data_IF_180825285450
#
_entry.id   IF_180825285450
#
_cell.length_a   1.000
_cell.length_b   1.000
_cell.length_c   1.000
_cell.angle_alpha   90.00
_cell.angle_beta   90.00
_cell.angle_gamma   90.00
#
_symmetry.space_group_name_H-M   'P 1'
#
loop_
_entity.id
_entity.type
_entity.pdbx_description
1 polymer ?
#
# COMPACT_ATOMS: atom_id res chain seq x y z
N UNK A 1 20.41 40.61 -41.04
CA UNK A 1 19.64 39.51 -40.45
C UNK A 1 19.58 39.74 -38.85
N UNK A 2 19.04 40.42 -38.44
CA UNK A 2 18.52 40.46 -36.46
C UNK A 2 17.46 40.50 -36.18
N UNK A 3 16.51 39.68 -36.86
CA UNK A 3 15.29 39.47 -36.27
C UNK A 3 15.05 37.70 -36.01
N UNK A 4 15.88 36.98 -36.94
CA UNK A 4 15.39 35.44 -36.41
C UNK A 4 15.98 34.75 -35.41
N UNK A 5 17.19 35.17 -35.02
CA UNK A 5 17.30 34.82 -33.36
C UNK A 5 16.69 35.24 -32.33
N UNK A 6 15.60 36.32 -32.26
CA UNK A 6 14.70 36.57 -31.18
C UNK A 6 13.73 35.59 -31.00
N UNK A 7 13.17 35.21 -32.32
CA UNK A 7 12.24 33.92 -32.55
C UNK A 7 12.38 32.62 -32.32
N UNK A 8 14.09 32.66 -32.43
CA UNK A 8 14.39 31.09 -31.49
C UNK A 8 14.26 30.95 -30.65
N UNK A 9 14.45 32.08 -29.80
CA UNK A 9 14.64 32.69 -28.27
C UNK A 9 13.51 32.02 -27.40
N UNK A 10 12.61 32.54 -28.22
CA UNK A 10 11.08 33.12 -27.57
C UNK A 10 10.68 31.41 -27.54
N UNK A 11 10.65 30.48 -28.67
CA UNK A 11 10.41 28.91 -29.30
C UNK A 11 11.02 28.30 -28.18
N UNK A 12 12.03 28.41 -28.00
CA UNK A 12 12.76 27.37 -26.84
C UNK A 12 12.48 27.97 -25.24
N UNK A 13 12.16 28.69 -24.96
CA UNK A 13 11.41 29.03 -23.94
C UNK A 13 9.93 28.14 -23.24
N UNK A 14 9.16 28.85 -24.36
CA UNK A 14 7.93 28.04 -24.42
C UNK A 14 8.08 26.08 -24.17
N UNK A 15 9.04 25.92 -24.87
CA UNK A 15 9.01 24.19 -24.54
C UNK A 15 9.67 23.77 -23.41
N UNK A 16 10.49 24.16 -23.00
CA UNK A 16 10.86 24.56 -21.49
C UNK A 16 9.64 24.30 -20.33
N UNK A 17 8.72 25.63 -20.48
CA UNK A 17 7.66 25.94 -19.55
C UNK A 17 6.65 24.42 -19.79
N UNK A 18 6.10 24.44 -21.16
CA UNK A 18 4.93 23.09 -21.32
C UNK A 18 6.17 21.67 -20.64
N UNK A 19 7.65 21.42 -21.02
CA UNK A 19 7.88 20.16 -20.20
C UNK A 19 7.81 20.07 -18.81
N UNK A 20 7.96 21.41 -18.15
CA UNK A 20 8.07 21.52 -16.36
C UNK A 20 6.34 20.96 -16.06
N UNK A 21 5.26 21.35 -17.07
CA UNK A 21 4.11 21.57 -16.37
C UNK A 21 3.87 19.94 -16.34
N UNK A 22 4.24 19.24 -17.73
CA UNK A 22 3.32 17.57 -17.64
C UNK A 22 4.36 17.13 -16.97
N UNK A 23 5.70 17.40 -16.57
CA UNK A 23 6.20 16.39 -15.21
C UNK A 23 5.18 16.66 -14.05
N UNK A 24 5.15 17.39 -13.63
CA UNK A 24 3.98 18.33 -12.45
C UNK A 24 2.81 17.41 -12.54
N UNK A 25 2.33 17.21 -13.45
CA UNK A 25 0.95 16.35 -13.79
C UNK A 25 0.73 15.14 -13.80
N UNK A 26 1.79 14.45 -13.43
CA UNK A 26 2.38 12.82 -13.64
C UNK A 26 1.55 12.56 -11.96
N UNK A 27 1.13 13.04 -10.56
CA UNK A 27 1.40 12.45 -9.53
C UNK A 27 0.15 12.29 -8.95
N UNK A 28 -0.98 12.69 -10.15
CA UNK A 28 -2.92 12.52 -9.67
C UNK A 28 -2.98 11.16 -9.66
N UNK A 29 -2.33 10.41 -8.51
CA UNK A 29 -2.74 9.26 -7.59
C UNK A 29 -1.83 8.30 -7.28
N UNK A 30 -0.94 8.26 -7.15
CA UNK A 30 0.41 7.94 -6.11
C UNK A 30 -0.31 8.42 -4.75
N UNK A 31 -1.08 7.07 -4.09
CA UNK A 31 -0.96 7.11 -2.75
C UNK A 31 -0.23 7.77 -2.20
N UNK A 32 -0.23 9.08 -1.17
CA UNK A 32 0.75 9.29 -0.13
C UNK A 32 1.62 8.59 0.58
N UNK A 33 0.81 7.33 0.83
CA UNK A 33 1.63 5.73 1.57
C UNK A 33 2.20 5.16 1.16
N UNK A 34 3.37 4.84 0.53
CA UNK A 34 4.21 3.53 -0.50
C UNK A 34 3.93 2.08 0.55
N UNK A 35 3.65 1.08 0.05
CA UNK A 35 4.60 -0.13 0.65
C UNK A 35 5.75 -0.36 0.21
N UNK A 36 6.88 -0.93 0.75
CA UNK A 36 8.02 -1.13 0.65
C UNK A 36 8.26 -2.75 0.82
N UNK A 37 7.96 -3.43 -0.30
CA UNK A 37 7.86 -4.80 -0.47
C UNK A 37 9.32 -5.39 -0.27
N UNK A 38 10.07 -4.69 -0.98
CA UNK A 38 11.60 -5.03 -0.55
C UNK A 38 12.07 -5.56 1.19
N UNK A 39 11.81 -4.77 2.06
CA UNK A 39 11.50 -3.99 3.23
C UNK A 39 10.59 -5.02 4.20
N UNK A 40 9.98 -5.62 3.61
CA UNK A 40 8.77 -6.28 4.18
C UNK A 40 8.90 -7.87 3.75
N UNK A 41 8.17 -8.62 5.25
CA UNK A 41 8.32 -9.70 4.87
C UNK A 41 7.05 -10.69 6.20
N UNK A 42 6.78 -11.94 5.68
CA UNK A 42 6.00 -12.87 6.28
C UNK A 42 6.78 -13.20 7.34
N UNK A 43 6.23 -13.09 8.72
CA UNK A 43 6.48 -13.51 10.07
C UNK A 43 5.54 -14.48 10.74
N UNK A 44 4.22 -14.86 10.83
CA UNK A 44 3.48 -16.03 11.25
C UNK A 44 2.59 -15.95 10.69
N UNK A 45 2.14 -17.33 10.69
CA UNK A 45 0.45 -17.74 10.37
C UNK A 45 0.16 -18.37 11.37
N UNK A 46 -1.19 -18.66 11.75
CA UNK A 46 -1.81 -19.47 12.77
C UNK A 46 -3.08 -19.26 12.47
N UNK A 47 -3.57 -20.78 12.85
CA UNK A 47 -4.84 -21.49 12.65
C UNK A 47 -5.38 -21.48 14.00
N UNK A 48 -6.35 -20.71 14.69
CA UNK A 48 -6.61 -20.94 16.25
C UNK A 48 -7.58 -21.84 16.14
N UNK A 49 -7.97 -22.45 17.08
CA UNK A 49 -9.31 -23.58 17.56
C UNK A 49 -10.15 -23.07 17.33
N UNK A 50 -11.03 -21.82 17.15
CA UNK A 50 -12.18 -21.48 16.94
C UNK A 50 -12.29 -20.73 15.01
N UNK A 51 -11.25 -21.65 14.34
CA UNK A 51 -11.06 -21.41 12.65
C UNK A 51 -10.78 -20.05 12.58
N UNK A 52 -10.21 -19.08 13.17
CA UNK A 52 -9.49 -17.85 12.98
C UNK A 52 -8.50 -18.01 12.26
N UNK A 53 -8.04 -17.40 11.31
CA UNK A 53 -7.10 -17.58 10.28
C UNK A 53 -5.81 -16.19 10.74
N UNK A 54 -5.40 -15.77 10.93
CA UNK A 54 -3.99 -15.38 11.34
C UNK A 54 -2.97 -14.99 10.70
N UNK A 55 -2.61 -13.84 10.09
CA UNK A 55 -1.33 -13.85 8.85
C UNK A 55 -0.60 -12.81 9.54
N UNK A 56 0.44 -12.89 9.99
CA UNK A 56 1.23 -11.64 10.68
C UNK A 56 2.13 -11.09 9.54
N UNK A 57 2.48 -9.89 9.14
CA UNK A 57 3.39 -9.10 8.28
C UNK A 57 4.26 -8.14 9.03
N UNK A 58 5.26 -8.39 8.73
CA UNK A 58 6.11 -7.01 8.62
C UNK A 58 6.10 -6.25 7.66
N UNK A 59 5.57 -5.28 7.96
CA UNK A 59 5.02 -4.16 6.58
C UNK A 59 6.16 -3.29 7.05
N UNK A 60 7.03 -2.32 5.67
CA UNK A 60 7.75 -1.04 5.55
C UNK A 60 6.88 -0.29 4.92
N UNK A 61 6.39 1.00 5.22
CA UNK A 61 5.80 1.83 5.01
C UNK A 61 6.68 3.51 5.00
N UNK A 62 6.19 4.42 4.25
CA UNK A 62 6.81 5.55 3.86
C UNK A 62 5.39 6.30 3.22
N UNK A 63 5.27 7.23 4.34
CA UNK A 63 4.44 8.62 3.95
C UNK A 63 5.38 10.10 3.79
N UNK A 64 5.20 9.48 2.41
CA UNK A 64 5.78 10.93 1.51
C UNK A 64 5.06 12.36 1.32
N UNK A 65 4.12 12.38 1.89
CA UNK A 65 3.19 13.35 1.85
C UNK A 65 3.78 14.43 3.17
N UNK A 66 3.51 15.60 3.00
CA UNK A 66 3.99 17.20 3.92
C UNK A 66 3.08 17.23 5.29
N UNK A 67 2.00 15.89 5.46
CA UNK A 67 0.98 16.05 5.96
C UNK A 67 0.87 14.07 6.90
N UNK A 68 0.87 14.62 8.33
CA UNK A 68 0.87 12.89 9.04
C UNK A 68 -0.66 12.71 8.47
N UNK A 69 -0.43 11.11 8.50
CA UNK A 69 -1.36 10.12 7.72
C UNK A 69 -2.21 9.25 8.98
N UNK A 70 -3.32 9.58 8.81
CA UNK A 70 -4.27 8.32 9.42
C UNK A 70 -4.32 6.79 8.46
N UNK A 71 -4.51 6.01 8.27
CA UNK A 71 -4.55 4.67 7.79
C UNK A 71 -5.22 3.56 7.91
N UNK A 72 -6.10 2.78 6.75
CA UNK A 72 -5.88 1.30 7.95
C UNK A 72 -5.10 1.13 6.47
N UNK A 73 -4.93 -0.59 7.01
CA UNK A 73 -4.33 -1.31 6.04
C UNK A 73 -5.14 -2.58 5.67
N UNK A 74 -5.60 -3.02 4.03
CA UNK A 74 -6.23 -4.23 4.21
C UNK A 74 -5.16 -5.01 3.42
N UNK A 75 -4.83 -6.21 3.70
CA UNK A 75 -4.26 -7.01 2.82
C UNK A 75 -5.20 -7.96 1.80
N UNK A 76 -3.96 -8.42 0.66
CA UNK A 76 -5.63 -8.71 -0.46
C UNK A 76 -5.05 -10.17 -1.21
N UNK A 77 -5.85 -11.00 -1.28
CA UNK A 77 -5.03 -12.50 -1.41
C UNK A 77 -6.44 -12.88 -2.50
N UNK A 78 -5.96 -12.28 -3.66
CA UNK A 78 -7.04 -12.67 -4.49
C UNK A 78 -6.70 -13.89 -5.19
N UNK A 79 -5.79 -14.54 -5.60
CA UNK A 79 -5.32 -15.89 -6.38
C UNK A 79 -5.87 -16.87 -5.24
N UNK A 80 -6.11 -16.64 -4.14
CA UNK A 80 -6.49 -18.04 -2.93
C UNK A 80 -7.35 -17.69 -2.48
N UNK A 81 -8.65 -16.69 -2.58
CA UNK A 81 -10.18 -16.54 -2.65
C UNK A 81 -10.79 -17.69 -3.06
N UNK A 82 -10.57 -17.96 -4.11
CA UNK A 82 -11.90 -18.88 -5.00
C UNK A 82 -11.43 -20.76 -4.54
N UNK A 83 -10.36 -20.50 -4.05
CA UNK A 83 -9.74 -22.39 -3.85
C UNK A 83 -8.83 -22.27 -2.55
N UNK A 84 -8.65 -20.94 -1.93
CA UNK A 84 -7.73 -21.10 -0.98
C UNK A 84 -8.35 -21.36 0.77
N UNK A 85 -8.01 -20.90 1.76
CA UNK A 85 -8.04 -21.23 2.97
C UNK A 85 -8.83 -20.24 3.80
N UNK A 86 -8.93 -18.95 3.18
CA UNK A 86 -9.65 -17.39 3.35
C UNK A 86 -11.01 -17.56 2.82
N UNK A 87 -12.53 -17.51 3.84
CA UNK A 87 -13.81 -16.73 3.56
C UNK A 87 -13.89 -15.32 2.52
N UNK A 88 -12.76 -14.63 2.79
CA UNK A 88 -12.22 -13.50 2.22
C UNK A 88 -11.61 -12.72 1.54
N UNK A 89 -11.61 -12.36 0.18
CA UNK A 89 -10.27 -11.92 -0.61
C UNK A 89 -9.77 -10.65 0.77
N UNK A 90 -10.46 -10.23 1.30
CA UNK A 90 -9.85 -8.82 1.95
C UNK A 90 -9.98 -8.78 3.09
N UNK A 91 -8.66 -8.50 4.06
CA UNK A 91 -8.76 -8.57 5.44
C UNK A 91 -8.33 -7.36 5.84
N UNK A 92 -8.66 -7.11 6.82
CA UNK A 92 -7.95 -5.69 7.39
C UNK A 92 -7.45 -5.67 8.35
N UNK A 93 -5.86 -5.11 8.40
CA UNK A 93 -4.86 -5.24 9.65
C UNK A 93 -5.12 -4.89 10.25
N UNK A 94 -4.44 -5.28 11.29
CA UNK A 94 -4.28 -4.81 12.88
C UNK A 94 -2.95 -5.23 13.86
N UNK A 95 -2.34 -4.02 14.38
CA UNK A 95 -1.75 -3.88 15.39
C UNK A 95 -2.40 -4.75 16.97
N UNK A 96 -1.17 -5.84 17.31
CA UNK A 96 -1.46 -6.73 18.07
C UNK A 96 -2.63 -7.54 17.86
N UNK A 97 -3.28 -8.04 18.66
CA UNK A 97 -4.54 -9.28 18.80
C UNK A 97 -6.37 -8.05 18.48
N UNK A 98 -5.84 -7.52 17.56
CA UNK A 98 -7.39 -6.83 17.18
C UNK A 98 -7.39 -5.40 17.94
N UNK A 99 -6.14 -4.14 18.49
CA UNK A 99 -6.09 -3.56 19.62
C UNK A 99 -6.55 -2.01 18.46
N UNK A 100 -5.86 -1.99 17.87
CA UNK A 100 -5.43 -1.39 16.72
C UNK A 100 -5.64 -1.15 15.27
N UNK A 101 -6.47 -0.09 14.56
CA UNK A 101 -6.95 -0.68 13.10
C UNK A 101 -6.75 0.37 12.46
N UNK A 102 -6.90 1.35 13.01
CA UNK A 102 -5.87 3.06 12.49
C UNK A 102 -4.66 2.71 13.14
N UNK A 103 -3.80 3.36 11.68
CA UNK A 103 -2.40 3.91 12.49
C UNK A 103 -2.44 5.04 11.81
N UNK A 104 -0.98 5.35 12.39
CA UNK A 104 -0.68 7.07 12.03
C UNK A 104 0.80 6.42 11.73
N UNK A 105 0.87 7.65 10.48
CA UNK A 105 2.51 8.49 9.93
C UNK A 105 2.71 9.28 9.68
N UNK A 106 3.57 9.63 10.78
CA UNK A 106 4.04 11.18 10.16
C UNK A 106 4.75 11.63 9.12
N UNK A 107 4.46 12.94 8.73
CA UNK A 107 4.82 13.33 7.77
C UNK A 107 6.50 12.94 7.10
N UNK A 108 6.65 12.79 5.96
CA UNK A 108 8.00 11.93 5.40
C UNK A 108 8.47 10.93 6.55
N UNK A 109 7.96 10.42 6.74
CA UNK A 109 8.40 9.30 7.97
C UNK A 109 8.19 7.97 7.06
N UNK A 110 9.29 7.10 7.50
CA UNK A 110 9.35 5.57 7.34
C UNK A 110 9.34 4.62 8.56
N UNK A 111 8.15 3.64 8.62
CA UNK A 111 8.45 3.12 9.63
C UNK A 111 7.84 1.44 9.05
N UNK A 112 8.26 0.41 10.28
CA UNK A 112 7.71 -0.88 9.84
C UNK A 112 6.84 -0.86 10.79
N UNK A 113 5.93 -1.50 10.65
CA UNK A 113 4.54 -1.83 11.63
C UNK A 113 4.55 -3.63 11.33
N UNK A 114 3.89 -4.49 12.68
CA UNK A 114 3.69 -5.64 12.95
C UNK A 114 2.02 -5.46 12.92
N UNK A 115 1.69 -6.37 11.31
CA UNK A 115 -0.07 -6.18 11.65
C UNK A 115 0.10 -7.83 11.29
N UNK A 116 -1.24 -8.01 11.86
CA UNK A 116 -1.41 -9.22 12.31
C UNK A 116 -3.35 -8.97 11.02
N UNK A 117 -3.38 -9.70 9.79
CA UNK A 117 -4.27 -9.81 9.18
C UNK A 117 -5.40 -10.92 9.69
N UNK A 118 -6.70 -10.40 9.82
CA UNK A 118 -7.25 -11.75 10.89
C UNK A 118 -8.49 -11.70 9.57
N UNK A 119 -9.00 -13.20 9.47
CA UNK A 119 -10.10 -14.10 8.82
C UNK A 119 -10.34 -14.95 9.36
N UNK A 120 -11.37 -15.22 8.74
CA UNK A 120 -12.02 -17.08 8.98
C UNK A 120 -11.50 -17.81 8.37
N UNK A 121 -11.44 -19.17 8.65
CA UNK A 121 -11.02 -20.38 7.98
C UNK A 121 -11.95 -20.67 6.89
N UNK A 122 -12.22 -20.73 5.97
CA UNK A 122 -13.32 -21.76 4.83
C UNK A 122 -13.32 -23.09 5.03
N UNK A 123 -13.77 -23.54 5.36
CA UNK A 123 -14.38 -24.86 5.29
C UNK A 123 -14.64 -26.23 4.70
N UNK A 124 -14.87 -25.52 3.34
CA UNK A 124 -15.23 -26.72 2.22
C UNK A 124 -13.61 -26.93 1.30
N UNK A 125 -12.77 -26.20 1.08
CA UNK A 125 -11.58 -26.19 0.49
C UNK A 125 -10.18 -26.44 1.01
N UNK A 126 -9.39 -27.60 0.20
CA UNK A 126 -8.36 -27.98 0.91
C UNK A 126 -7.15 -27.43 0.57
N UNK A 127 -7.00 -26.78 -0.11
CA UNK A 127 -5.53 -25.92 -0.26
C UNK A 127 -5.34 -25.07 1.34
N UNK A 128 -3.87 -25.90 1.69
CA UNK A 128 -3.47 -24.87 2.97
C UNK A 128 -2.60 -24.08 2.53
N UNK A 129 -2.82 -23.41 1.99
CA UNK A 129 -1.72 -22.22 1.19
C UNK A 129 -1.74 -21.09 2.62
N UNK A 130 -0.37 -21.07 2.62
CA UNK A 130 -0.08 -20.10 3.84
C UNK A 130 0.23 -18.41 3.17
N UNK A 131 -0.01 -18.08 2.00
CA UNK A 131 0.99 -17.27 1.22
C UNK A 131 0.57 -15.68 2.14
N UNK A 132 1.81 -15.00 2.16
CA UNK A 132 1.67 -13.75 2.32
C UNK A 132 0.27 -12.93 1.47
N UNK A 133 -0.18 -11.46 2.17
CA UNK A 133 -0.94 -11.19 0.71
C UNK A 133 0.05 -10.39 -0.35
N UNK A 134 -1.14 -11.41 -1.82
CA UNK A 134 -0.38 -10.81 -2.59
C UNK A 134 -0.12 -8.72 -3.15
N UNK A 135 -1.10 -8.24 -1.86
CA UNK A 135 -1.27 -6.63 -2.35
C UNK A 135 -1.40 -6.11 -0.71
N UNK A 136 -1.04 -4.96 -0.35
CA UNK A 136 -1.24 -3.72 0.96
C UNK A 136 -1.68 -2.95 0.07
N UNK A 137 -3.01 -2.52 0.83
CA UNK A 137 -3.42 -1.46 0.19
C UNK A 137 -3.63 -0.67 1.39
N UNK A 138 -4.02 1.16 1.51
CA UNK A 138 -4.39 1.55 2.54
C UNK A 138 -5.39 2.68 2.07
N UNK A 139 -6.13 2.63 2.99
CA UNK A 139 -7.05 3.49 3.23
C UNK A 139 -7.23 4.81 4.34
N UNK A 140 -6.67 5.75 3.83
CA UNK A 140 -6.40 7.25 4.17
C UNK A 140 -7.75 7.75 4.84
N UNK A 141 -7.56 7.94 6.14
CA UNK A 141 -9.25 8.50 6.56
C UNK A 141 -8.45 10.24 7.29
N UNK A 142 -9.36 10.81 6.00
CA UNK A 142 -9.50 12.08 6.64
C UNK A 142 -9.75 12.69 8.08
#
# INVERSE_FOLDING_TARGET
MRNTTKIFMILSLATIAVGVILIARGDENQSSLTYIKAESYHSEFKITKTNEVIITEKIHIQNRSHDSKSFKVIGVYSEDFNEGLLTKERLNGYIGNRKQEILELDANQEQTFTINFIGEKETINTKQDRNPPEEIVFTVIE
#
